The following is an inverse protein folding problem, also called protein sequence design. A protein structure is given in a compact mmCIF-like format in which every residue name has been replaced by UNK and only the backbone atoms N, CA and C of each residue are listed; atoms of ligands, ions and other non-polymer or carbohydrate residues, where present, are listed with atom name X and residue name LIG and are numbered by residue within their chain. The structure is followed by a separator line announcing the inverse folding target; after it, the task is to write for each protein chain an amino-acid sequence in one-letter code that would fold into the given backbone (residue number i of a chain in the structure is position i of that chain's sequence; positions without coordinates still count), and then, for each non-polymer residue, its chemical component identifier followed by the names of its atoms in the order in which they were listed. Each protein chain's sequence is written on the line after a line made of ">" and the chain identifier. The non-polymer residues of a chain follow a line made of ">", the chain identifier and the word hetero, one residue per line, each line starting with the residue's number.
data_IF_938738324837
#
_entry.id   IF_938738324837
#
_cell.length_a   1.000
_cell.length_b   1.000
_cell.length_c   1.000
_cell.angle_alpha   90.00
_cell.angle_beta   90.00
_cell.angle_gamma   90.00
#
_symmetry.space_group_name_H-M   'P 1'
#
loop_
_entity.id
_entity.type
_entity.pdbx_description
1 polymer ?
#
# COMPACT_ATOMS: atom_id res chain seq x y z
N UNK A 1 30.50 -1.38 -20.07
CA UNK A 1 29.15 -1.18 -21.07
C UNK A 1 27.82 -1.05 -19.80
N UNK A 2 27.45 0.12 -20.50
CA UNK A 2 26.11 0.71 -19.59
C UNK A 2 24.87 -0.32 -19.83
N UNK A 3 24.69 -1.42 -19.14
CA UNK A 3 23.56 -2.39 -19.07
C UNK A 3 22.86 -2.02 -17.68
N UNK A 4 21.37 -1.97 -18.28
CA UNK A 4 20.65 -1.67 -16.93
C UNK A 4 20.49 -2.81 -15.46
N UNK A 5 21.82 -3.39 -15.07
CA UNK A 5 22.06 -4.35 -14.23
C UNK A 5 21.90 -3.72 -12.49
N UNK A 6 22.36 -2.16 -12.81
CA UNK A 6 22.69 -1.50 -11.59
C UNK A 6 20.86 -0.96 -11.16
N UNK A 7 20.01 -0.34 -12.34
CA UNK A 7 19.01 -0.23 -11.93
C UNK A 7 17.88 -1.64 -11.72
N UNK A 8 17.95 -2.71 -12.33
CA UNK A 8 17.39 -3.65 -11.58
C UNK A 8 17.25 -4.54 -10.32
N UNK A 9 19.09 -4.41 -10.12
CA UNK A 9 19.08 -4.29 -8.59
C UNK A 9 18.73 -3.63 -8.10
N UNK A 10 18.76 -2.09 -8.08
CA UNK A 10 18.16 -1.49 -7.21
C UNK A 10 16.81 -1.67 -6.68
N UNK A 11 15.78 -2.19 -8.26
CA UNK A 11 14.19 -2.43 -7.75
C UNK A 11 14.41 -3.63 -7.17
N UNK A 12 15.34 -4.84 -6.77
CA UNK A 12 14.96 -6.27 -6.23
C UNK A 12 15.14 -5.73 -4.63
N UNK A 13 16.17 -4.85 -4.72
CA UNK A 13 17.20 -3.85 -3.28
C UNK A 13 15.35 -3.28 -2.09
N UNK A 14 15.38 -2.82 -3.30
CA UNK A 14 13.20 -1.86 -2.22
C UNK A 14 12.84 -2.81 -1.84
N UNK A 15 12.42 -4.10 -2.39
CA UNK A 15 11.88 -5.06 -2.27
C UNK A 15 12.15 -6.17 -0.83
N UNK A 16 13.46 -6.61 -1.49
CA UNK A 16 14.02 -7.69 -1.02
C UNK A 16 15.65 -7.50 -0.38
N UNK A 17 16.43 -8.30 1.04
CA UNK A 17 17.10 -8.79 1.20
C UNK A 17 17.89 -9.48 0.64
N UNK A 18 18.72 -9.62 -0.52
CA UNK A 18 18.91 -10.61 -1.43
C UNK A 18 20.43 -10.61 -1.71
N UNK A 19 21.07 -11.63 -2.09
CA UNK A 19 22.74 -11.73 -2.46
C UNK A 19 22.72 -12.04 -4.32
N UNK A 20 23.50 -11.22 -4.81
CA UNK A 20 23.99 -11.43 -6.40
C UNK A 20 25.18 -12.45 -6.42
N UNK A 21 25.25 -13.27 -7.00
CA UNK A 21 26.38 -13.73 -7.26
C UNK A 21 26.95 -13.02 -8.66
N UNK A 22 28.35 -12.75 -8.51
CA UNK A 22 29.14 -12.01 -9.14
C UNK A 22 29.66 -12.32 -10.99
N UNK A 23 28.97 -13.37 -11.30
CA UNK A 23 29.04 -14.07 -12.28
C UNK A 23 28.07 -13.41 -13.42
N UNK A 24 28.52 -12.94 -14.72
CA UNK A 24 27.28 -13.11 -15.78
C UNK A 24 27.59 -14.47 -16.52
N UNK A 25 26.50 -15.03 -16.50
CA UNK A 25 26.16 -16.66 -16.83
C UNK A 25 25.33 -16.50 -18.44
N UNK A 26 25.68 -16.66 -19.56
CA UNK A 26 25.22 -16.97 -20.74
C UNK A 26 24.70 -18.64 -20.86
N UNK A 27 24.55 -20.02 -20.10
CA UNK A 27 24.91 -20.98 -20.42
C UNK A 27 23.81 -21.53 -19.68
N UNK A 28 23.13 -20.98 -18.95
CA UNK A 28 22.03 -21.14 -17.99
C UNK A 28 21.01 -21.57 -18.31
N UNK A 29 20.76 -22.18 -19.55
CA UNK A 29 18.98 -22.34 -20.38
C UNK A 29 18.54 -24.03 -19.22
N UNK A 30 19.36 -24.58 -18.89
CA UNK A 30 18.72 -25.92 -19.29
C UNK A 30 18.36 -26.21 -17.48
N UNK A 31 19.31 -25.86 -16.50
CA UNK A 31 19.33 -26.10 -15.10
C UNK A 31 18.11 -25.42 -14.41
N UNK A 32 17.89 -23.61 -14.84
CA UNK A 32 17.20 -22.78 -13.71
C UNK A 32 15.78 -23.26 -14.49
N UNK A 33 15.71 -23.90 -15.83
CA UNK A 33 14.53 -24.63 -16.17
C UNK A 33 14.22 -25.81 -15.47
N UNK A 34 15.44 -26.30 -15.25
CA UNK A 34 14.75 -27.80 -14.37
C UNK A 34 14.40 -27.34 -13.14
N UNK A 35 14.71 -26.32 -12.24
CA UNK A 35 14.35 -25.77 -10.76
C UNK A 35 12.63 -25.00 -11.32
N UNK A 36 13.11 -24.50 -12.28
CA UNK A 36 11.13 -23.45 -12.47
C UNK A 36 10.28 -25.01 -12.72
N UNK A 37 10.58 -26.27 -13.25
CA UNK A 37 9.72 -27.50 -13.59
C UNK A 37 9.76 -28.32 -12.56
N UNK A 38 10.59 -28.02 -11.69
CA UNK A 38 10.31 -29.67 -10.41
C UNK A 38 9.57 -29.32 -9.19
N UNK A 39 8.98 -27.94 -8.99
CA UNK A 39 8.83 -27.98 -7.21
C UNK A 39 7.51 -26.72 -7.09
N UNK A 40 6.76 -27.67 -7.39
CA UNK A 40 5.24 -27.08 -6.68
C UNK A 40 5.27 -27.08 -5.39
N UNK A 41 6.45 -27.55 -4.30
CA UNK A 41 6.31 -27.93 -2.95
C UNK A 41 7.22 -27.51 -2.17
N UNK A 42 7.66 -26.66 -1.91
CA UNK A 42 8.99 -25.89 -1.13
C UNK A 42 9.32 -26.73 0.13
N UNK A 43 10.40 -27.50 0.10
CA UNK A 43 11.35 -27.67 0.63
C UNK A 43 12.85 -27.92 0.66
N UNK A 44 13.71 -27.33 0.32
CA UNK A 44 14.90 -27.68 -0.69
C UNK A 44 15.77 -28.18 0.85
N UNK A 45 15.75 -29.03 1.12
CA UNK A 45 17.18 -28.99 2.04
C UNK A 45 18.79 -28.24 2.09
N UNK A 46 19.13 -28.15 3.30
CA UNK A 46 20.24 -27.46 2.82
C UNK A 46 21.60 -27.78 2.52
N UNK A 47 20.95 -29.19 2.62
CA UNK A 47 22.30 -30.08 1.90
C UNK A 47 22.23 -29.99 -0.08
N UNK A 48 21.19 -29.95 -0.04
CA UNK A 48 20.81 -29.79 -1.71
C UNK A 48 21.77 -28.84 -2.39
N UNK A 49 21.13 -27.59 -1.87
CA UNK A 49 21.57 -26.41 -2.15
C UNK A 49 22.89 -25.92 -1.92
N UNK A 50 23.66 -26.30 -0.78
CA UNK A 50 25.17 -26.69 -0.28
C UNK A 50 26.15 -27.01 -1.51
N UNK A 51 25.30 -28.76 -1.79
CA UNK A 51 26.15 -29.45 -2.91
C UNK A 51 26.09 -28.57 -4.92
N UNK A 52 24.93 -28.59 -4.63
CA UNK A 52 24.85 -27.59 -5.90
C UNK A 52 25.44 -26.44 -6.17
N UNK A 53 25.56 -25.21 -5.09
CA UNK A 53 26.00 -24.05 -5.25
C UNK A 53 27.27 -24.49 -5.51
N UNK A 54 28.08 -25.48 -4.80
CA UNK A 54 29.51 -25.93 -4.73
C UNK A 54 29.96 -25.95 -5.90
N UNK A 55 29.20 -27.00 -6.88
CA UNK A 55 29.29 -27.20 -8.18
C UNK A 55 29.25 -26.17 -9.27
N UNK A 56 28.87 -25.46 -8.99
CA UNK A 56 28.69 -24.09 -9.36
C UNK A 56 30.20 -23.01 -9.13
N UNK A 57 31.00 -23.54 -7.96
CA UNK A 57 31.63 -22.04 -7.47
C UNK A 57 31.66 -21.45 -6.44
N UNK A 58 29.85 -21.45 -6.31
CA UNK A 58 29.48 -20.55 -4.97
C UNK A 58 29.26 -20.75 -3.86
N UNK A 59 29.84 -20.76 -3.20
CA UNK A 59 29.25 -20.79 -1.46
C UNK A 59 28.17 -19.86 -0.71
N UNK A 60 26.97 -20.58 -1.04
CA UNK A 60 25.89 -19.80 -1.49
C UNK A 60 25.43 -19.62 0.24
N UNK A 61 25.79 -20.82 1.43
CA UNK A 61 25.71 -20.29 2.38
C UNK A 61 26.57 -19.32 3.45
N UNK A 62 28.03 -19.44 2.49
CA UNK A 62 28.97 -18.60 3.23
C UNK A 62 27.87 -17.19 2.52
N UNK A 63 28.16 -16.87 1.17
CA UNK A 63 27.13 -15.82 1.03
C UNK A 63 26.11 -14.76 1.51
N UNK A 64 25.32 -16.38 2.20
CA UNK A 64 23.86 -16.14 2.77
C UNK A 64 24.45 -15.70 3.96
N UNK A 65 24.73 -16.37 4.55
CA UNK A 65 25.57 -15.84 6.16
C UNK A 65 26.21 -14.33 6.26
N UNK A 66 26.94 -13.96 5.33
CA UNK A 66 27.75 -12.93 5.14
C UNK A 66 26.34 -11.57 4.87
N UNK A 67 25.38 -11.59 4.18
CA UNK A 67 24.65 -11.08 3.98
C UNK A 67 23.22 -10.84 5.08
N UNK A 68 23.99 -11.70 6.57
CA UNK A 68 23.23 -11.46 7.57
C UNK A 68 22.05 -12.68 7.85
N UNK A 69 21.76 -13.47 6.52
CA UNK A 69 20.63 -14.55 6.40
C UNK A 69 21.02 -15.90 6.82
N UNK A 70 19.52 -16.00 7.43
CA UNK A 70 20.08 -17.74 7.64
C UNK A 70 19.39 -18.81 6.88
N UNK A 71 19.73 -19.36 5.56
CA UNK A 71 18.97 -20.55 4.95
C UNK A 71 18.75 -21.23 5.03
N UNK A 72 18.89 -22.08 7.15
CA UNK A 72 17.84 -22.96 7.71
C UNK A 72 16.58 -22.34 8.37
N UNK A 73 16.39 -21.21 8.42
CA UNK A 73 14.98 -20.79 8.89
C UNK A 73 13.98 -19.43 7.86
N UNK A 74 15.15 -19.39 7.05
CA UNK A 74 14.22 -18.07 6.33
C UNK A 74 14.06 -19.20 4.72
N UNK A 75 12.85 -17.65 4.34
CA UNK A 75 12.46 -18.54 3.04
C UNK A 75 13.61 -18.33 2.14
N UNK A 76 13.69 -18.68 1.26
CA UNK A 76 14.71 -18.38 0.06
C UNK A 76 13.63 -18.24 -1.62
N UNK A 77 13.91 -17.28 -1.79
CA UNK A 77 13.60 -17.19 -3.16
C UNK A 77 14.25 -17.06 -4.25
N UNK A 78 14.15 -17.62 -5.59
CA UNK A 78 15.29 -18.01 -6.57
C UNK A 78 14.22 -17.06 -7.52
N UNK A 79 15.04 -16.35 -8.13
CA UNK A 79 14.63 -15.51 -9.53
C UNK A 79 16.34 -15.11 -10.50
N UNK A 80 15.57 -14.51 -11.56
CA UNK A 80 16.92 -14.09 -12.49
C UNK A 80 16.51 -12.59 -12.93
N UNK A 81 17.56 -12.18 -12.97
CA UNK A 81 17.29 -10.99 -13.56
C UNK A 81 17.49 -11.06 -14.93
N UNK A 82 16.87 -10.59 -15.64
CA UNK A 82 16.95 -10.30 -17.54
C UNK A 82 17.63 -8.85 -17.68
N UNK A 83 18.92 -9.08 -18.46
CA UNK A 83 19.03 -7.63 -18.93
C UNK A 83 19.13 -7.55 -20.31
N UNK A 84 18.38 -6.84 -20.78
CA UNK A 84 18.70 -6.23 -22.41
C UNK A 84 20.03 -5.78 -22.68
N UNK A 85 21.16 -6.75 -23.19
CA UNK A 85 22.30 -6.04 -23.53
C UNK A 85 22.12 -5.87 -24.84
N UNK A 86 22.83 -4.43 -25.43
CA UNK A 86 23.07 -4.20 -26.66
C UNK A 86 24.51 -3.65 -26.43
N UNK A 87 25.17 -3.27 -27.23
CA UNK A 87 26.74 -2.68 -27.66
C UNK A 87 26.12 -1.30 -28.35
N UNK A 88 27.03 -0.68 -28.13
CA UNK A 88 26.87 0.62 -29.52
C UNK A 88 28.66 0.63 -30.52
N UNK A 89 28.52 -0.01 -31.28
CA UNK A 89 29.64 -0.02 -32.34
C UNK A 89 29.00 0.86 -33.45
N UNK A 90 30.11 2.00 -34.29
CA UNK A 90 29.76 3.08 -35.20
C UNK A 90 28.53 3.86 -34.90
N UNK A 91 28.06 4.12 -33.68
CA UNK A 91 26.87 4.83 -33.65
C UNK A 91 25.96 4.20 -33.63
N UNK A 92 25.36 2.71 -34.17
CA UNK A 92 24.50 1.96 -34.01
C UNK A 92 24.75 1.13 -33.08
N UNK A 93 23.20 1.15 -31.91
CA UNK A 93 23.11 0.01 -31.13
C UNK A 93 22.37 -1.41 -31.60
N UNK A 94 23.32 -2.19 -31.35
CA UNK A 94 23.51 -3.81 -31.61
C UNK A 94 22.76 -4.27 -30.54
N UNK A 95 21.82 -4.81 -30.80
CA UNK A 95 20.75 -5.47 -29.80
C UNK A 95 22.03 -7.02 -29.58
N UNK A 96 22.15 -7.23 -28.43
CA UNK A 96 22.80 -8.59 -27.90
C UNK A 96 21.84 -9.90 -27.04
N UNK A 97 22.65 -10.55 -27.16
CA UNK A 97 21.42 -12.06 -26.62
C UNK A 97 21.47 -11.27 -24.97
N UNK A 98 19.92 -11.18 -25.03
CA UNK A 98 20.07 -10.82 -22.78
C UNK A 98 21.00 -11.50 -22.26
N UNK A 99 21.63 -11.40 -21.24
CA UNK A 99 22.38 -11.54 -20.11
C UNK A 99 21.24 -11.97 -19.05
N UNK A 100 21.88 -12.88 -18.31
CA UNK A 100 21.03 -13.72 -17.35
C UNK A 100 21.90 -13.49 -16.04
N UNK A 101 21.67 -12.73 -14.65
CA UNK A 101 22.16 -12.81 -13.67
C UNK A 101 21.24 -13.69 -12.64
N UNK A 102 21.50 -14.94 -12.31
CA UNK A 102 20.74 -15.25 -11.10
C UNK A 102 20.68 -14.65 -9.61
N UNK A 103 20.15 -15.03 -9.04
CA UNK A 103 19.90 -13.62 -7.72
C UNK A 103 19.26 -14.93 -6.82
N UNK A 104 19.52 -14.87 -5.23
CA UNK A 104 18.64 -15.49 -4.11
C UNK A 104 18.26 -14.53 -3.47
N UNK A 105 16.93 -14.35 -3.11
CA UNK A 105 16.43 -13.28 -2.70
C UNK A 105 16.25 -14.15 -1.29
N UNK A 106 16.67 -14.04 0.09
CA UNK A 106 16.40 -14.34 1.44
C UNK A 106 14.99 -14.32 2.05
N UNK A 107 14.40 -12.73 2.19
CA UNK A 107 13.51 -12.38 2.89
C UNK A 107 13.12 -10.73 2.05
N UNK A 108 11.75 -10.89 2.13
CA UNK A 108 11.46 -9.31 1.89
C UNK A 108 11.57 -8.74 3.23
N UNK A 109 11.92 -7.72 2.43
CA UNK A 109 12.17 -6.56 3.65
C UNK A 109 11.28 -6.31 4.25
N UNK A 110 10.80 -6.13 5.45
CA UNK A 110 10.14 -6.03 6.60
C UNK A 110 10.62 -4.72 7.32
N UNK A 111 9.58 -3.71 6.18
CA UNK A 111 10.12 -2.02 6.84
C UNK A 111 9.85 -2.70 8.07
N UNK A 112 10.28 -2.06 9.15
CA UNK A 112 10.00 -1.94 10.63
C UNK A 112 8.76 -1.04 10.92
N UNK A 113 8.00 -1.84 11.39
CA UNK A 113 6.49 -1.21 11.66
C UNK A 113 6.97 -0.62 13.11
N UNK A 114 6.99 1.00 12.57
CA UNK A 114 7.17 1.77 13.46
C UNK A 114 5.52 1.59 14.29
N UNK A 115 5.77 1.69 15.78
CA UNK A 115 4.12 1.61 16.58
C UNK A 115 3.39 2.17 16.06
N UNK A 116 2.44 2.18 15.53
CA UNK A 116 0.80 2.96 14.83
C UNK A 116 1.05 3.53 15.70
N UNK A 117 1.05 4.67 15.32
CA UNK A 117 0.03 5.91 16.31
C UNK A 117 -1.25 5.78 16.01
N UNK A 118 -1.67 4.99 16.62
CA UNK A 118 -3.16 4.92 16.64
C UNK A 118 -4.07 5.81 17.44
N UNK A 119 -3.38 6.36 17.79
CA UNK A 119 -3.98 7.81 18.39
C UNK A 119 -4.21 8.77 17.62
N UNK A 120 -3.26 9.31 17.08
CA UNK A 120 -3.28 10.37 15.42
C UNK A 120 -4.34 10.31 14.72
N UNK A 121 -5.26 10.74 14.17
CA UNK A 121 -6.40 10.74 13.17
C UNK A 121 -5.38 10.32 11.46
N UNK A 122 -4.49 10.62 11.45
CA UNK A 122 -3.84 10.38 10.36
C UNK A 122 -3.11 8.60 10.49
N UNK A 123 -2.64 8.53 11.41
CA UNK A 123 -2.59 7.36 11.96
C UNK A 123 -3.61 5.88 11.82
N UNK A 124 -4.27 6.40 12.68
CA UNK A 124 -5.72 5.43 12.30
C UNK A 124 -6.38 5.55 10.84
N UNK A 125 -5.97 6.34 10.26
CA UNK A 125 -6.45 6.00 8.84
C UNK A 125 -5.53 5.04 8.01
N UNK A 126 -4.01 5.93 8.69
CA UNK A 126 -2.69 4.58 7.59
C UNK A 126 -3.33 2.93 8.01
N UNK A 127 -3.52 2.71 9.73
CA UNK A 127 -3.66 1.57 10.82
C UNK A 127 -4.66 0.79 9.61
N UNK A 128 -5.89 1.46 9.50
CA UNK A 128 -6.89 0.65 9.19
C UNK A 128 -6.83 0.61 7.49
N UNK A 129 -5.85 1.62 6.98
CA UNK A 129 -5.22 0.98 5.48
C UNK A 129 -4.79 -0.10 5.35
N UNK A 130 -3.92 -0.54 5.96
CA UNK A 130 -2.83 -1.57 6.13
C UNK A 130 -3.66 -2.94 6.40
N UNK A 131 -4.81 -2.72 7.23
CA UNK A 131 -5.76 -3.76 7.91
C UNK A 131 -6.40 -4.45 7.03
N UNK A 132 -7.00 -3.25 5.77
CA UNK A 132 -8.20 -3.70 4.89
C UNK A 132 -7.61 -4.48 3.79
N UNK A 133 -6.57 -4.47 3.34
CA UNK A 133 -6.02 -5.01 2.52
C UNK A 133 -5.75 -7.22 3.15
N UNK A 134 -5.55 -6.76 4.25
CA UNK A 134 -5.77 -8.13 4.79
C UNK A 134 -7.08 -8.81 5.29
N UNK A 135 -8.37 -8.12 5.06
CA UNK A 135 -9.14 -8.37 5.13
C UNK A 135 -10.47 -8.84 4.00
N UNK A 136 -9.46 -8.77 3.19
CA UNK A 136 -9.99 -8.50 1.73
C UNK A 136 -11.05 -7.16 0.63
N UNK A 137 -10.47 -6.31 1.57
CA UNK A 137 -11.45 -4.64 1.16
C UNK A 137 -10.66 -4.11 0.67
N UNK A 138 -11.07 -3.34 -0.41
CA UNK A 138 -10.42 -2.05 -0.82
C UNK A 138 -10.18 -1.48 -0.52
N UNK A 139 -10.67 -0.61 0.63
CA UNK A 139 -10.29 0.48 1.52
C UNK A 139 -11.35 0.72 2.59
N UNK A 140 -10.68 1.01 3.47
CA UNK A 140 -11.60 1.55 4.49
C UNK A 140 -11.26 2.73 4.96
N UNK A 141 -11.58 3.57 6.34
CA UNK A 141 -12.00 4.62 7.30
C UNK A 141 -12.44 4.52 8.74
N UNK A 142 -11.78 4.69 9.83
CA UNK A 142 -12.37 4.71 10.71
C UNK A 142 -13.08 5.98 10.97
N UNK A 143 -14.50 5.78 11.82
CA UNK A 143 -15.51 6.57 12.09
C UNK A 143 -15.22 7.55 13.48
N UNK A 144 -14.70 7.01 13.79
CA UNK A 144 -14.39 7.98 15.31
C UNK A 144 -14.50 7.38 16.50
N UNK A 145 -15.79 6.41 16.39
CA UNK A 145 -16.34 5.66 17.63
C UNK A 145 -15.69 5.07 18.18
N UNK A 146 -15.21 4.94 19.43
CA UNK A 146 -14.55 4.23 21.00
C UNK A 146 -15.20 3.52 21.18
N UNK A 147 -15.36 2.02 21.81
CA UNK A 147 -16.14 1.75 22.77
C UNK A 147 -15.04 0.29 23.64
N UNK A 148 -15.40 0.45 24.50
CA UNK A 148 -14.60 -0.89 25.31
C UNK A 148 -15.59 -1.47 26.26
N UNK A 149 -15.72 -2.93 25.43
CA UNK A 149 -16.78 -4.08 25.75
C UNK A 149 -15.89 -5.24 27.30
N UNK A 150 -14.60 -4.83 27.73
CA UNK A 150 -14.12 -5.60 28.29
C UNK A 150 -13.04 -6.59 27.95
N UNK A 151 -12.38 -6.26 26.69
CA UNK A 151 -11.30 -6.69 26.29
C UNK A 151 -10.97 -6.17 25.19
N UNK A 152 -10.66 -4.96 25.66
CA UNK A 152 -9.90 -3.65 25.23
C UNK A 152 -10.56 -2.71 24.67
N UNK A 153 -9.85 -1.55 23.93
CA UNK A 153 -10.20 -0.87 23.26
C UNK A 153 -10.38 -1.12 21.39
N UNK A 154 -11.88 -0.52 21.07
CA UNK A 154 -12.04 -1.15 19.66
C UNK A 154 -12.29 0.08 18.96
N UNK A 155 -12.23 0.42 17.82
CA UNK A 155 -12.37 1.81 16.75
C UNK A 155 -13.89 1.16 15.72
N UNK A 156 -14.63 2.11 16.25
CA UNK A 156 -15.15 1.94 14.85
C UNK A 156 -15.14 2.16 13.60
N UNK A 157 -15.23 1.30 12.18
CA UNK A 157 -14.72 1.20 10.82
C UNK A 157 -15.41 0.90 9.84
N UNK A 158 -15.43 2.04 8.87
CA UNK A 158 -16.21 1.43 7.56
C UNK A 158 -15.01 0.63 6.59
N UNK A 159 -15.91 -0.25 6.12
CA UNK A 159 -14.75 -0.97 5.29
C UNK A 159 -15.35 -1.36 4.12
N UNK A 160 -14.57 -0.40 2.83
CA UNK A 160 -15.33 -0.18 1.68
C UNK A 160 -14.95 -2.11 0.36
N UNK A 161 -15.35 -2.12 0.15
CA UNK A 161 -15.78 -3.40 -0.81
C UNK A 161 -14.70 -3.09 -1.92
N UNK A 162 -13.52 -4.40 -2.38
CA UNK A 162 -12.98 -4.18 -3.60
C UNK A 162 -13.62 -3.43 -4.85
N UNK A 163 -14.48 -3.88 -4.91
CA UNK A 163 -15.02 -3.58 -6.29
C UNK A 163 -15.56 -2.11 -6.26
N UNK A 164 -15.64 -1.70 -5.61
CA UNK A 164 -16.51 -0.04 -5.50
C UNK A 164 -15.40 1.26 -5.05
N UNK A 165 -13.97 0.74 -5.31
CA UNK A 165 -12.78 1.39 -4.65
C UNK A 165 -11.92 1.11 -5.58
N UNK A 166 -10.80 2.35 -5.74
CA UNK A 166 -9.84 2.20 -6.39
C UNK A 166 -8.70 3.23 -5.76
N UNK A 167 -7.51 2.11 -6.06
CA UNK A 167 -6.30 2.97 -4.98
C UNK A 167 -5.06 3.62 -5.66
N UNK A 168 -4.57 4.96 -5.80
CA UNK A 168 -3.72 5.51 -6.18
C UNK A 168 -2.85 6.19 -5.50
N UNK A 169 -1.50 6.36 -6.09
CA UNK A 169 -0.52 7.31 -5.07
C UNK A 169 -0.91 8.83 -6.01
N UNK A 170 -1.15 9.80 -5.59
CA UNK A 170 -1.48 11.07 -6.45
C UNK A 170 -0.19 11.82 -5.94
N UNK A 171 0.41 13.03 -6.96
CA UNK A 171 1.85 13.77 -6.71
C UNK A 171 1.39 14.70 -5.48
N UNK A 172 1.85 15.07 -4.48
CA UNK A 172 1.16 15.92 -3.79
C UNK A 172 1.07 17.55 -3.94
N UNK A 173 1.96 17.47 -5.22
CA UNK A 173 1.95 18.72 -6.02
C UNK A 173 0.39 18.93 -6.95
N UNK A 174 -0.16 17.97 -7.40
CA UNK A 174 -1.35 17.99 -7.91
C UNK A 174 -2.71 18.00 -7.11
N UNK A 175 -1.96 17.64 -5.57
CA UNK A 175 -3.16 18.04 -4.69
C UNK A 175 -2.82 19.12 -4.20
N UNK A 176 -1.87 20.71 -4.75
CA UNK A 176 -1.53 21.71 -4.17
C UNK A 176 -0.84 21.07 -2.80
N UNK A 177 -0.43 20.22 -2.42
CA UNK A 177 0.65 20.00 -1.71
C UNK A 177 -0.36 20.40 0.17
N UNK A 178 -1.02 20.09 0.05
CA UNK A 178 -2.14 20.71 1.42
C UNK A 178 -1.38 20.25 2.42
N UNK A 179 -1.32 20.55 4.01
CA UNK A 179 -0.75 21.29 5.21
C UNK A 179 -1.34 20.65 6.29
N UNK A 180 -2.32 20.60 6.22
CA UNK A 180 -3.04 19.96 7.33
C UNK A 180 -4.29 19.27 6.99
N UNK A 181 -4.88 18.04 7.92
CA UNK A 181 -5.78 16.67 7.75
C UNK A 181 -6.74 17.54 6.61
N UNK A 182 -7.34 18.29 7.23
CA UNK A 182 -9.04 18.63 6.89
C UNK A 182 -8.62 19.21 4.97
N UNK A 183 -7.01 19.79 4.74
CA UNK A 183 -6.90 20.14 4.23
C UNK A 183 -6.50 19.22 2.60
N UNK A 184 -6.16 18.25 3.41
CA UNK A 184 -5.45 16.74 2.35
C UNK A 184 -6.94 15.97 2.35
N UNK A 185 -8.07 15.87 2.67
CA UNK A 185 -9.71 15.19 2.41
C UNK A 185 -10.16 16.17 1.22
N UNK A 186 -10.22 17.90 1.51
CA UNK A 186 -10.46 18.59 0.07
C UNK A 186 -9.89 18.35 -0.80
N UNK A 187 -8.28 18.70 -0.94
CA UNK A 187 -7.74 18.23 -2.35
C UNK A 187 -7.91 17.02 -2.25
N UNK A 188 -8.18 15.85 -2.12
CA UNK A 188 -8.12 14.50 -2.68
C UNK A 188 -9.47 14.67 -3.33
N UNK A 189 -11.31 14.93 -2.62
CA UNK A 189 -11.63 14.85 -2.95
C UNK A 189 -12.09 15.65 -4.24
N UNK A 190 -11.57 16.85 -4.13
CA UNK A 190 -11.46 17.89 -5.65
C UNK A 190 -11.12 17.23 -6.58
N UNK A 191 -9.43 16.38 -6.56
CA UNK A 191 -9.03 15.45 -7.43
C UNK A 191 -10.06 14.70 -7.64
N UNK A 192 -10.59 13.46 -7.08
CA UNK A 192 -11.47 12.89 -7.41
C UNK A 192 -12.35 12.95 -8.21
N UNK A 193 -12.89 14.02 -8.42
CA UNK A 193 -14.40 14.49 -9.13
C UNK A 193 -13.49 15.19 -9.93
N UNK A 194 -12.44 15.56 -10.21
CA UNK A 194 -11.89 16.27 -11.43
C UNK A 194 -11.73 15.03 -12.64
N UNK A 195 -11.32 13.77 -11.77
CA UNK A 195 -11.03 12.21 -12.24
C UNK A 195 -12.20 11.44 -12.40
N UNK A 196 -13.61 11.77 -12.51
CA UNK A 196 -14.42 11.08 -12.77
C UNK A 196 -14.58 10.33 -11.85
N UNK A 197 -13.96 10.00 -10.90
CA UNK A 197 -14.50 9.64 -9.18
C UNK A 197 -15.79 10.00 -8.57
N UNK A 198 -16.49 9.85 -7.95
CA UNK A 198 -17.32 10.47 -6.94
C UNK A 198 -16.99 11.04 -5.90
N UNK A 199 -16.17 10.69 -5.40
CA UNK A 199 -15.32 11.34 -4.14
C UNK A 199 -14.39 10.40 -3.64
N UNK A 200 -13.49 10.89 -3.24
CA UNK A 200 -12.18 10.78 -2.39
C UNK A 200 -11.33 10.68 -1.21
N UNK A 201 -10.37 9.87 -0.39
CA UNK A 201 -10.03 10.08 0.84
C UNK A 201 -8.66 9.87 1.33
N UNK A 202 -7.54 10.72 1.58
CA UNK A 202 -6.32 10.12 1.72
C UNK A 202 -6.18 8.71 3.08
N UNK A 203 -5.25 7.71 2.54
CA UNK A 203 -4.49 6.45 3.61
C UNK A 203 -3.77 7.26 4.49
N UNK A 204 -3.47 8.54 4.26
CA UNK A 204 -2.04 8.91 5.09
C UNK A 204 -0.63 8.66 4.68
N UNK A 205 -0.83 7.71 4.19
CA UNK A 205 0.80 7.03 3.41
C UNK A 205 1.61 7.83 2.34
N UNK A 206 2.25 7.88 2.62
CA UNK A 206 3.11 8.81 1.24
C UNK A 206 4.47 8.39 1.40
N UNK A 207 5.00 8.11 0.28
CA UNK A 207 6.26 7.86 -0.60
C UNK A 207 6.93 9.06 -1.26
N UNK A 208 8.24 9.02 -1.45
CA UNK A 208 9.06 9.73 -2.47
C UNK A 208 9.67 8.75 -3.21
N UNK A 209 9.44 8.19 -4.59
CA UNK A 209 10.32 7.54 -5.70
C UNK A 209 11.66 8.04 -6.30
N UNK A 210 11.96 9.74 -5.98
CA UNK A 210 12.96 10.58 -6.55
C UNK A 210 12.22 11.40 -7.66
N UNK A 211 11.26 11.74 -8.00
CA UNK A 211 10.59 12.66 -8.85
C UNK A 211 9.05 13.61 -7.44
N UNK A 212 9.68 12.98 -6.61
CA UNK A 212 8.61 14.21 -5.53
C UNK A 212 7.96 12.87 -4.60
N UNK A 213 6.98 13.99 -3.52
CA UNK A 213 6.35 13.56 -2.53
C UNK A 213 5.16 12.61 -3.09
N UNK A 214 3.92 11.52 -3.35
CA UNK A 214 3.07 11.05 -3.27
C UNK A 214 2.28 10.63 -2.50
N UNK A 215 0.66 11.15 -2.33
CA UNK A 215 0.36 10.65 -1.35
C UNK A 215 -0.76 9.61 -1.38
N UNK A 216 -0.78 8.32 -0.61
CA UNK A 216 -1.74 7.41 -0.76
C UNK A 216 -3.24 7.90 -0.81
N UNK A 217 -4.40 7.28 -1.73
CA UNK A 217 -5.33 7.96 -1.95
C UNK A 217 -6.26 6.53 -2.32
N UNK A 218 -7.55 6.91 -1.61
CA UNK A 218 -8.50 5.66 -2.16
C UNK A 218 -9.66 6.70 -3.11
N UNK A 219 -10.30 6.29 -4.27
CA UNK A 219 -10.79 7.06 -5.03
C UNK A 219 -12.07 5.98 -4.91
N UNK A 220 -13.33 6.73 -4.76
CA UNK A 220 -14.63 5.98 -4.30
C UNK A 220 -15.34 6.06 -6.04
N UNK A 221 -16.02 5.03 -6.25
CA UNK A 221 -16.95 4.88 -7.72
C UNK A 221 -18.38 5.23 -7.39
N UNK A 222 -18.97 6.09 -8.48
CA UNK A 222 -20.02 6.47 -9.04
C UNK A 222 -21.11 5.80 -7.95
N UNK A 223 -21.47 4.22 -7.97
CA UNK A 223 -22.17 3.53 -7.53
C UNK A 223 -22.12 3.34 -6.18
N UNK A 224 -20.97 3.94 -5.15
CA UNK A 224 -20.33 3.53 -3.88
C UNK A 224 -21.28 4.32 -3.27
N UNK A 225 -21.08 5.84 -3.46
CA UNK A 225 -21.60 6.90 -2.73
C UNK A 225 -21.89 7.74 -3.20
N UNK A 226 -22.43 8.75 -2.00
CA UNK A 226 -23.53 10.26 -2.61
C UNK A 226 -22.70 11.15 -1.89
N UNK A 227 -22.55 12.38 -2.64
CA UNK A 227 -22.22 13.65 -1.75
C UNK A 227 -23.65 14.61 -1.16
N UNK A 228 -23.39 15.13 -0.18
CA UNK A 228 -24.21 15.77 0.37
C UNK A 228 -24.14 16.92 1.16
N UNK A 229 -24.56 18.40 1.38
CA UNK A 229 -24.42 19.46 2.36
C UNK A 229 -25.40 19.05 3.27
N UNK A 230 -24.43 18.87 4.34
CA UNK A 230 -25.76 18.73 5.75
C UNK A 230 -25.44 19.79 6.92
N UNK A 231 -26.44 20.59 6.84
CA UNK A 231 -26.31 21.44 7.53
C UNK A 231 -25.28 21.28 9.31
N UNK A 232 -24.35 22.32 9.44
CA UNK A 232 -23.52 22.17 10.68
C UNK A 232 -24.80 21.89 12.32
N UNK A 233 -25.62 22.59 12.38
CA UNK A 233 -26.70 22.02 13.36
C UNK A 233 -27.12 20.81 13.14
N UNK A 234 -27.40 20.18 11.87
CA UNK A 234 -28.27 18.77 12.28
C UNK A 234 -27.11 18.05 12.44
N UNK A 235 -25.58 18.20 12.51
CA UNK A 235 -24.59 17.69 12.98
C UNK A 235 -23.98 17.73 14.34
N UNK A 236 -24.97 18.95 15.01
CA UNK A 236 -24.27 19.44 16.37
C UNK A 236 -23.20 20.19 16.59
N UNK A 237 -23.06 20.70 15.50
CA UNK A 237 -22.05 21.81 15.49
C UNK A 237 -20.45 21.40 15.86
N UNK A 238 -20.26 20.16 15.18
CA UNK A 238 -18.87 19.72 15.73
C UNK A 238 -17.76 20.42 15.59
N UNK A 239 -16.77 20.68 16.97
CA UNK A 239 -15.34 21.75 17.19
C UNK A 239 -14.58 21.12 16.08
N UNK A 240 -13.96 19.90 16.39
CA UNK A 240 -12.61 19.08 15.98
C UNK A 240 -12.98 17.80 14.81
N UNK A 241 -12.07 17.27 14.00
CA UNK A 241 -12.16 16.71 13.36
C UNK A 241 -13.01 15.09 13.74
N UNK A 242 -12.41 14.24 14.77
CA UNK A 242 -13.05 13.79 15.35
C UNK A 242 -14.11 14.05 15.58
N UNK A 243 -14.68 14.86 16.17
CA UNK A 243 -16.26 14.61 16.09
C UNK A 243 -16.96 15.11 14.82
N UNK A 244 -16.73 15.72 13.94
CA UNK A 244 -17.08 15.36 12.47
C UNK A 244 -17.45 14.21 11.85
N UNK A 245 -16.06 13.91 12.07
CA UNK A 245 -16.18 12.03 11.79
C UNK A 245 -17.25 11.09 12.17
N UNK A 246 -17.14 11.46 13.53
CA UNK A 246 -18.50 11.04 14.30
C UNK A 246 -20.21 11.52 14.11
N UNK A 247 -20.42 12.98 13.92
CA UNK A 247 -21.04 13.24 13.66
C UNK A 247 -21.71 12.73 12.18
N UNK A 248 -21.05 13.28 11.33
CA UNK A 248 -21.35 12.24 9.74
C UNK A 248 -21.73 11.14 10.04
N UNK A 249 -20.98 10.57 10.60
CA UNK A 249 -21.24 8.61 10.41
C UNK A 249 -22.82 8.57 11.11
N UNK A 250 -23.06 9.30 13.06
CA UNK A 250 -24.20 8.93 13.02
C UNK A 250 -25.49 9.48 12.16
N UNK A 251 -25.03 10.74 11.94
CA UNK A 251 -26.36 11.12 10.39
C UNK A 251 -26.40 10.21 9.56
N UNK A 252 -25.45 9.96 8.67
CA UNK A 252 -25.64 9.02 7.30
C UNK A 252 -26.08 7.34 8.06
N UNK A 253 -25.92 7.40 9.22
CA UNK A 253 -25.98 5.75 9.78
C UNK A 253 -27.92 6.09 10.19
N UNK A 254 -27.81 7.40 10.86
CA UNK A 254 -29.90 7.65 10.52
C UNK A 254 -30.93 7.61 9.46
N UNK A 255 -30.11 7.91 8.66
CA UNK A 255 -30.24 8.12 7.33
C UNK A 255 -30.33 7.11 6.14
N UNK A 256 -29.84 5.51 6.62
CA UNK A 256 -30.01 4.77 5.80
C UNK A 256 -28.56 4.33 4.81
N UNK A 257 -27.24 4.85 5.39
CA UNK A 257 -26.50 4.63 4.58
C UNK A 257 -25.57 3.62 5.51
N UNK A 258 -24.50 3.31 5.18
CA UNK A 258 -23.79 2.34 6.17
C UNK A 258 -22.84 2.75 6.82
N UNK A 259 -22.31 4.66 6.51
CA UNK A 259 -22.07 5.31 7.61
C UNK A 259 -21.04 6.60 6.42
N UNK A 260 -20.53 7.49 6.73
CA UNK A 260 -19.93 8.17 6.08
C UNK A 260 -18.95 9.58 6.86
N UNK A 261 -18.27 10.36 6.21
CA UNK A 261 -17.01 10.76 6.27
C UNK A 261 -17.41 12.77 5.84
N UNK A 262 -16.55 13.34 6.53
CA UNK A 262 -16.85 15.04 6.25
C UNK A 262 -15.70 15.05 5.13
N UNK A 263 -15.53 15.82 3.67
CA UNK A 263 -14.63 15.99 2.87
C UNK A 263 -14.38 17.51 3.23
N UNK A 264 -14.74 17.66 4.32
CA UNK A 264 -14.04 19.41 4.90
C UNK A 264 -14.49 20.42 4.27
N UNK A 265 -14.60 20.47 3.16
CA UNK A 265 -15.63 21.63 2.11
C UNK A 265 -16.73 21.86 3.23
N UNK A 266 -16.74 23.43 3.47
CA UNK A 266 -18.36 24.20 4.01
C UNK A 266 -18.22 25.22 3.46
N UNK A 267 -19.74 25.53 3.30
CA UNK A 267 -20.36 26.79 2.71
C UNK A 267 -21.64 27.08 3.61
N UNK A 268 -21.61 28.66 3.34
CA UNK A 268 -22.85 29.63 4.22
C UNK A 268 -23.57 30.09 3.08
N UNK A 269 -25.12 29.53 2.40
CA UNK A 269 -26.11 29.95 1.66
C UNK A 269 -26.89 30.86 2.03
N UNK A 270 -26.20 31.65 3.49
CA UNK A 270 -27.18 32.46 4.15
C UNK A 270 -28.43 31.96 5.14
N UNK A 271 -28.49 30.26 5.17
CA UNK A 271 -28.78 29.34 5.74
C UNK A 271 -28.39 29.12 7.09
N UNK A 272 -26.95 29.78 7.62
CA UNK A 272 -26.22 28.78 8.31
C UNK A 272 -25.38 28.11 6.92
N UNK A 273 -24.32 27.60 8.27
CA UNK A 273 -23.05 26.57 7.72
C UNK A 273 -23.08 25.26 7.25
N UNK A 274 -23.25 24.92 6.42
CA UNK A 274 -23.48 23.17 5.77
C UNK A 274 -21.94 22.68 5.50
N UNK A 275 -21.67 21.13 6.07
CA UNK A 275 -20.87 20.76 5.65
C UNK A 275 -21.11 19.35 4.59
N UNK A 276 -19.69 19.88 3.83
CA UNK A 276 -19.57 18.34 2.73
C UNK A 276 -19.59 17.63 3.25
N UNK A 277 -20.57 16.75 2.63
CA UNK A 277 -20.40 15.08 3.73
C UNK A 277 -20.50 13.70 2.41
N UNK A 278 -19.77 12.54 2.29
CA UNK A 278 -19.89 11.30 1.83
C UNK A 278 -20.12 10.63 2.02
N UNK A 279 -21.53 10.04 1.76
CA UNK A 279 -22.31 8.91 2.43
C UNK A 279 -22.33 7.51 1.52
N UNK A 280 -21.90 6.75 2.20
CA UNK A 280 -21.72 5.18 1.78
C UNK A 280 -22.84 4.30 1.57
N UNK A 281 -22.77 4.04 0.60
CA UNK A 281 -24.06 2.90 0.16
C UNK A 281 -23.78 1.83 0.92
N UNK A 282 -25.27 0.61 1.43
CA UNK A 282 -25.60 0.05 2.08
C UNK A 282 -24.47 -1.21 1.40
N UNK A 283 -24.91 -1.64 0.35
CA UNK A 283 -23.98 -2.34 -0.62
C UNK A 283 -22.68 -1.87 -0.83
N UNK A 284 -22.03 -1.26 -0.55
CA UNK A 284 -20.49 -0.59 -0.96
C UNK A 284 -19.71 -1.23 -0.13
N UNK A 285 -20.13 -1.44 1.56
CA UNK A 285 -19.44 -1.60 2.38
C UNK A 285 -19.92 -2.22 3.67
N UNK A 286 -19.16 -2.51 4.64
CA UNK A 286 -19.42 -3.08 6.00
C UNK A 286 -19.14 -2.50 7.23
N UNK A 287 -19.60 -2.13 8.49
CA UNK A 287 -19.02 -1.35 9.74
C UNK A 287 -18.63 -3.06 10.63
N UNK A 288 -17.81 -2.37 11.00
CA UNK A 288 -16.99 -3.04 11.98
C UNK A 288 -16.31 -2.56 13.12
N UNK A 289 -16.40 -3.21 14.56
CA UNK A 289 -15.72 -2.50 15.74
C UNK A 289 -14.09 -3.54 15.10
N UNK A 290 -12.86 -2.63 15.44
CA UNK A 290 -12.32 -3.25 14.83
C UNK A 290 -11.13 -3.10 16.40
N UNK A 291 -10.41 -4.09 16.83
CA UNK A 291 -9.77 -3.84 18.31
C UNK A 291 -8.35 -2.72 17.96
N UNK A 292 -7.84 -2.28 19.24
CA UNK A 292 -6.52 -1.19 19.04
C UNK A 292 -5.48 -2.17 18.59
N UNK A 293 -5.35 -3.65 19.21
CA UNK A 293 -4.18 -4.47 18.90
C UNK A 293 -4.40 -5.25 17.25
N UNK A 294 -5.84 -5.14 16.55
CA UNK A 294 -5.40 -5.48 15.59
C UNK A 294 -5.58 -4.95 14.43
N UNK A 295 -5.66 -3.00 14.75
CA UNK A 295 -4.88 -2.21 14.23
C UNK A 295 -2.93 -1.98 13.96
N UNK A 296 -2.67 -2.34 14.97
CA UNK A 296 -1.41 -2.34 15.50
C UNK A 296 -0.42 -3.65 14.90
N UNK A 297 -0.83 -4.69 14.44
CA UNK A 297 -0.08 -5.60 13.83
C UNK A 297 0.05 -5.60 12.36
#
# INVERSE_FOLDING_TARGET
>A
MPHNRAERERAVREKYEFVVFGGEYSVFNALLAAVDGIITGGNFTYAFLKNEARNFGIDLATALSQAGLNPLNETLYFDKFVFNNWEKKFGIRITLPNKFVPYVAARKRETPKRPRDVASIDGRFRAVSDLVGTLGYGAGFPNFHEANHGNGVVYGTILIKANYVEWRDIPAADLGNPGDIGARFRAVNDWAGKNSYKAGFPNFHQADYGNGVVYGTFLLKDNATEWRDIPAADLGNPGDIGARFRAVNDWAVKNGYRGGFPNFHQADYGNGVVYGTILIKHEAADWRDISVSELQT
#
